data_IF_449210370085
#
_entry.id   IF_449210370085
#
_cell.length_a   1.000
_cell.length_b   1.000
_cell.length_c   1.000
_cell.angle_alpha   90.00
_cell.angle_beta   90.00
_cell.angle_gamma   90.00
#
_symmetry.space_group_name_H-M   'P 1'
#
loop_
_entity.id
_entity.type
_entity.pdbx_description
1 polymer ?
#
# COMPACT_ATOMS: atom_id res chain seq x y z
N UNK A 1 16.99 -34.92 -0.63
CA UNK A 1 17.31 -35.38 -1.93
C UNK A 1 18.13 -34.43 -2.98
N UNK A 2 19.52 -34.32 -3.17
CA UNK A 2 20.19 -33.33 -3.89
C UNK A 2 19.29 -33.55 -5.44
N UNK A 3 19.60 -32.05 -5.65
CA UNK A 3 19.45 -31.93 -7.57
C UNK A 3 19.66 -31.00 -7.78
N UNK A 4 20.39 -30.66 -8.73
CA UNK A 4 21.57 -30.15 -9.68
C UNK A 4 20.85 -29.87 -11.05
N UNK A 5 19.59 -30.25 -11.63
CA UNK A 5 19.55 -29.40 -12.95
C UNK A 5 17.86 -29.23 -12.62
N UNK A 6 17.40 -28.33 -14.11
CA UNK A 6 16.18 -27.85 -14.15
C UNK A 6 14.89 -28.83 -14.17
N UNK A 7 15.20 -30.08 -15.15
CA UNK A 7 14.55 -30.98 -14.24
C UNK A 7 14.08 -32.06 -13.38
N UNK A 8 15.34 -31.79 -12.40
CA UNK A 8 15.27 -32.70 -10.91
C UNK A 8 14.48 -31.51 -10.15
N UNK A 9 14.76 -29.98 -10.52
CA UNK A 9 13.71 -29.26 -9.90
C UNK A 9 12.35 -29.19 -10.30
N UNK A 10 11.83 -29.50 -11.69
CA UNK A 10 10.81 -28.92 -11.66
C UNK A 10 9.77 -30.31 -10.96
N UNK A 11 10.79 -31.24 -11.29
CA UNK A 11 9.68 -32.65 -10.74
C UNK A 11 9.54 -32.82 -9.59
N UNK A 12 10.93 -32.08 -8.47
CA UNK A 12 10.72 -31.95 -7.46
C UNK A 12 9.67 -30.85 -6.42
N UNK A 13 8.97 -30.23 -7.13
CA UNK A 13 7.99 -29.47 -7.14
C UNK A 13 6.94 -30.06 -6.90
N UNK A 14 7.06 -31.13 -7.34
CA UNK A 14 5.79 -32.36 -7.45
C UNK A 14 5.49 -33.42 -6.22
N UNK A 15 6.72 -33.03 -5.99
CA UNK A 15 6.84 -34.00 -4.22
C UNK A 15 6.47 -32.96 -3.09
N UNK A 16 6.80 -34.16 -1.93
CA UNK A 16 6.74 -34.18 -0.11
C UNK A 16 7.54 -33.90 0.46
N UNK A 17 9.12 -34.53 -0.51
CA UNK A 17 10.66 -34.46 0.41
C UNK A 17 11.35 -33.46 0.88
N UNK A 18 11.71 -33.33 1.32
CA UNK A 18 13.46 -32.49 1.31
C UNK A 18 14.58 -32.51 -0.03
N UNK A 19 14.35 -31.52 -0.42
CA UNK A 19 14.92 -31.30 -1.62
C UNK A 19 16.16 -29.73 -1.36
N UNK A 20 17.17 -30.74 -1.73
CA UNK A 20 18.85 -29.31 -1.99
C UNK A 20 18.92 -28.95 -3.22
N UNK A 21 19.01 -27.67 -3.68
CA UNK A 21 19.41 -27.56 -4.51
C UNK A 21 21.19 -27.44 -4.41
N UNK A 22 22.26 -27.74 -5.50
CA UNK A 22 23.48 -28.27 -5.50
C UNK A 22 24.11 -27.43 -6.22
N UNK A 23 23.50 -26.82 -7.62
CA UNK A 23 24.37 -26.11 -8.53
C UNK A 23 23.08 -25.15 -8.97
N UNK A 24 23.14 -23.90 -9.32
CA UNK A 24 22.86 -22.52 -10.23
C UNK A 24 21.91 -23.65 -10.74
N UNK A 25 20.56 -22.99 -11.48
CA UNK A 25 20.17 -23.92 -12.65
C UNK A 25 19.26 -23.03 -13.64
N UNK A 26 18.85 -23.34 -14.47
CA UNK A 26 18.06 -22.41 -16.04
C UNK A 26 16.94 -23.16 -16.00
N UNK A 27 15.61 -22.85 -16.21
CA UNK A 27 14.35 -23.04 -16.54
C UNK A 27 14.26 -22.16 -18.17
N UNK A 28 13.60 -23.16 -19.02
CA UNK A 28 13.32 -22.42 -20.21
C UNK A 28 12.03 -21.86 -20.18
N UNK A 29 11.55 -23.06 -19.78
CA UNK A 29 9.71 -22.44 -19.81
C UNK A 29 9.22 -22.94 -18.36
N UNK A 30 8.13 -22.31 -17.11
CA UNK A 30 7.60 -23.07 -16.16
C UNK A 30 6.52 -23.62 -16.39
N UNK A 31 6.61 -24.72 -15.99
CA UNK A 31 5.76 -25.88 -15.82
C UNK A 31 5.25 -25.69 -15.04
N UNK A 32 4.07 -25.08 -14.33
CA UNK A 32 3.43 -25.11 -12.91
C UNK A 32 3.35 -26.13 -12.51
N UNK A 33 3.73 -26.55 -10.67
CA UNK A 33 3.04 -27.22 -10.23
C UNK A 33 1.85 -27.37 -9.78
N UNK A 34 0.84 -28.36 -9.42
CA UNK A 34 -0.40 -28.20 -8.81
C UNK A 34 -0.15 -28.14 -7.40
N UNK A 35 0.50 -28.50 -6.57
CA UNK A 35 0.93 -28.69 -5.18
C UNK A 35 2.29 -29.13 -5.00
N UNK A 36 2.91 -28.64 -3.95
CA UNK A 36 3.95 -28.93 -3.12
C UNK A 36 3.59 -28.97 -1.86
N UNK A 37 4.39 -30.23 -1.10
CA UNK A 37 4.25 -30.02 0.26
C UNK A 37 5.63 -30.55 1.13
N UNK A 38 6.47 -30.68 0.03
CA UNK A 38 7.77 -30.69 0.69
C UNK A 38 8.76 -29.80 0.96
N UNK A 39 10.10 -29.61 1.06
CA UNK A 39 11.22 -28.75 1.32
C UNK A 39 11.75 -28.37 0.42
N UNK A 40 12.00 -27.11 -0.18
CA UNK A 40 12.92 -26.79 -1.27
C UNK A 40 13.64 -25.93 -0.75
N UNK A 41 14.99 -26.40 -0.55
CA UNK A 41 16.13 -25.63 0.04
C UNK A 41 17.22 -25.00 -1.39
N UNK A 42 17.02 -23.72 -1.67
CA UNK A 42 17.99 -23.50 -3.14
C UNK A 42 19.35 -23.58 -2.00
N UNK A 43 19.65 -23.44 -1.00
CA UNK A 43 21.35 -23.28 -0.59
C UNK A 43 22.08 -22.25 -1.08
N UNK A 44 21.29 -21.34 -1.13
CA UNK A 44 21.83 -20.01 -2.06
C UNK A 44 21.81 -19.86 -3.48
N UNK A 45 21.57 -21.18 -4.20
CA UNK A 45 21.71 -21.15 -5.74
C UNK A 45 20.92 -20.36 -6.45
N UNK A 46 20.93 -19.86 -7.57
CA UNK A 46 20.12 -18.96 -8.56
C UNK A 46 19.59 -20.20 -9.45
N UNK A 47 17.99 -19.83 -9.35
CA UNK A 47 17.54 -19.97 -10.30
C UNK A 47 16.82 -19.28 -11.40
N UNK A 48 17.36 -19.32 -12.66
CA UNK A 48 17.31 -18.75 -13.78
C UNK A 48 16.07 -19.06 -14.61
N UNK A 49 14.77 -18.37 -14.77
CA UNK A 49 13.62 -18.67 -15.70
C UNK A 49 13.71 -17.48 -16.76
N UNK A 50 13.76 -18.20 -18.14
CA UNK A 50 14.07 -16.95 -19.40
C UNK A 50 12.88 -16.89 -19.28
N UNK A 51 11.43 -17.24 -19.38
CA UNK A 51 10.37 -16.91 -19.93
C UNK A 51 9.22 -17.44 -18.60
N UNK A 52 9.12 -16.28 -17.79
CA UNK A 52 7.19 -16.45 -16.92
C UNK A 52 6.60 -16.34 -17.56
N UNK A 53 5.70 -16.98 -18.13
CA UNK A 53 4.06 -17.14 -17.95
C UNK A 53 3.25 -17.90 -17.65
N UNK A 54 3.24 -18.24 -16.56
CA UNK A 54 2.93 -19.15 -15.26
C UNK A 54 3.62 -18.96 -14.03
N UNK A 55 2.86 -19.23 -13.02
CA UNK A 55 3.00 -19.59 -11.53
C UNK A 55 4.23 -20.83 -11.70
N UNK A 56 5.31 -20.83 -10.70
CA UNK A 56 5.40 -22.15 -10.38
C UNK A 56 5.10 -23.23 -9.88
N UNK A 57 3.92 -22.40 -8.76
CA UNK A 57 3.31 -23.57 -8.16
C UNK A 57 2.00 -23.08 -7.78
N UNK A 58 0.72 -24.31 -7.93
CA UNK A 58 -0.40 -23.41 -7.70
C UNK A 58 -0.64 -23.29 -6.57
N UNK A 59 -0.32 -24.68 -5.25
CA UNK A 59 -0.88 -24.36 -3.98
C UNK A 59 0.85 -24.83 -3.04
N UNK A 60 0.95 -24.00 -2.36
CA UNK A 60 2.18 -24.83 -1.26
C UNK A 60 1.72 -24.63 -0.32
N UNK A 61 1.87 -26.01 -0.04
CA UNK A 61 1.78 -26.38 1.95
C UNK A 61 3.24 -26.60 2.32
N UNK A 62 4.01 -26.62 1.65
CA UNK A 62 5.30 -27.38 2.15
C UNK A 62 6.23 -25.78 2.76
N UNK A 63 7.61 -25.79 1.99
CA UNK A 63 8.48 -24.83 2.41
C UNK A 63 9.52 -24.33 1.33
N UNK A 64 9.12 -23.35 0.31
CA UNK A 64 10.99 -22.50 -0.18
C UNK A 64 11.69 -21.58 0.59
N UNK A 65 13.14 -21.94 0.79
CA UNK A 65 13.73 -21.18 1.20
C UNK A 65 15.24 -20.58 0.68
N UNK A 66 16.11 -20.03 0.51
CA UNK A 66 17.36 -19.70 0.81
C UNK A 66 17.68 -19.65 -0.98
N UNK A 67 16.75 -19.20 -2.01
CA UNK A 67 16.73 -19.12 -2.93
C UNK A 67 16.78 -17.83 -4.04
N UNK A 68 17.61 -17.52 -5.06
CA UNK A 68 17.24 -16.43 -5.77
C UNK A 68 16.78 -16.52 -7.09
N UNK A 69 15.82 -16.21 -7.54
CA UNK A 69 15.44 -16.62 -8.48
C UNK A 69 15.15 -15.13 -9.58
N UNK A 70 15.97 -15.63 -10.47
CA UNK A 70 16.08 -14.15 -11.75
C UNK A 70 14.91 -14.46 -13.05
N UNK A 71 13.95 -13.49 -13.38
CA UNK A 71 13.19 -13.84 -14.42
C UNK A 71 13.72 -12.49 -15.49
N UNK A 72 14.17 -13.15 -16.69
CA UNK A 72 14.68 -12.56 -17.93
C UNK A 72 14.20 -12.32 -18.14
N UNK A 73 13.08 -12.68 -18.58
CA UNK A 73 11.87 -11.81 -19.25
C UNK A 73 10.30 -12.51 -18.90
N UNK A 74 9.11 -11.77 -18.91
CA UNK A 74 8.00 -12.08 -18.79
C UNK A 74 6.75 -11.25 -19.29
N UNK A 75 6.15 -11.69 -20.53
CA UNK A 75 5.23 -11.06 -21.24
C UNK A 75 4.02 -11.75 -20.69
N UNK A 76 3.09 -10.87 -19.78
CA UNK A 76 1.96 -11.88 -18.88
C UNK A 76 0.81 -10.67 -19.72
N UNK A 77 0.16 -11.85 -20.21
CA UNK A 77 -1.68 -11.35 -20.28
C UNK A 77 -2.35 -12.33 -19.89
N UNK A 78 -3.19 -12.07 -18.54
CA UNK A 78 -3.65 -12.53 -18.17
C UNK A 78 -5.56 -12.11 -17.73
N UNK A 79 -6.71 -12.86 -17.64
CA UNK A 79 -7.55 -12.60 -17.10
C UNK A 79 -7.91 -13.21 -15.81
N UNK A 80 -6.88 -13.81 -15.33
CA UNK A 80 -7.00 -14.32 -13.72
C UNK A 80 -5.69 -13.58 -13.14
N UNK A 81 -5.91 -13.79 -11.54
CA UNK A 81 -4.81 -13.84 -11.00
C UNK A 81 -3.41 -13.99 -11.01
N UNK A 82 -2.67 -13.35 -11.37
CA UNK A 82 -1.09 -14.32 -11.21
C UNK A 82 0.18 -14.00 -10.00
N UNK A 83 1.02 -15.08 -10.18
CA UNK A 83 2.67 -14.82 -9.21
C UNK A 83 3.06 -15.56 -9.64
N UNK A 84 4.51 -15.07 -9.73
CA UNK A 84 5.72 -15.91 -10.37
C UNK A 84 5.81 -16.80 -9.35
N UNK A 85 5.63 -17.11 -8.30
CA UNK A 85 6.29 -18.41 -7.00
C UNK A 85 4.70 -18.93 -7.02
N UNK A 86 3.48 -18.40 -5.85
CA UNK A 86 3.16 -19.60 -6.11
C UNK A 86 1.38 -18.55 -5.92
N UNK A 87 0.61 -19.46 -6.36
CA UNK A 87 -0.75 -18.66 -6.26
C UNK A 87 -1.36 -18.81 -5.01
N UNK A 88 -1.45 -19.83 -4.31
CA UNK A 88 -2.27 -19.77 -3.04
C UNK A 88 -0.90 -20.27 -2.00
N UNK A 89 -0.21 -20.05 -1.27
CA UNK A 89 0.69 -19.99 -0.14
C UNK A 89 -0.14 -20.54 1.10
N UNK A 90 -0.19 -22.01 1.29
CA UNK A 90 -0.62 -21.97 3.13
C UNK A 90 0.52 -22.53 3.44
N UNK A 91 1.90 -22.25 2.95
CA UNK A 91 3.19 -23.43 3.95
C UNK A 91 4.50 -21.49 4.25
N UNK A 92 5.42 -22.01 3.65
CA UNK A 92 6.69 -20.67 3.90
C UNK A 92 7.31 -20.59 3.01
N UNK A 93 7.76 -19.22 2.87
CA UNK A 93 8.33 -18.74 1.61
C UNK A 93 9.37 -18.14 2.65
N UNK A 94 10.36 -18.61 2.58
CA UNK A 94 11.84 -17.76 3.65
C UNK A 94 12.67 -17.56 2.91
N UNK A 95 13.65 -16.12 2.99
CA UNK A 95 14.41 -15.97 2.46
C UNK A 95 14.92 -16.06 1.31
N UNK A 96 13.72 -15.65 0.36
CA UNK A 96 14.12 -16.03 -1.01
C UNK A 96 13.78 -14.19 -1.88
N UNK A 97 14.77 -14.19 -2.74
CA UNK A 97 15.39 -13.15 -3.79
C UNK A 97 14.48 -13.64 -4.80
N UNK A 98 13.95 -11.96 -5.31
CA UNK A 98 13.54 -12.50 -6.56
C UNK A 98 13.53 -11.15 -7.96
N UNK A 99 14.13 -11.68 -8.39
CA UNK A 99 14.40 -9.94 -9.46
C UNK A 99 13.96 -10.25 -10.86
N UNK A 100 13.05 -9.69 -11.27
CA UNK A 100 11.98 -9.69 -12.26
C UNK A 100 12.13 -8.09 -13.00
N UNK A 101 13.19 -8.62 -14.42
CA UNK A 101 13.24 -7.27 -15.20
C UNK A 101 11.76 -6.36 -15.66
N UNK A 102 12.00 -5.80 -16.74
CA UNK A 102 10.85 -5.06 -16.76
C UNK A 102 9.71 -5.98 -17.78
N UNK A 103 8.61 -5.76 -16.86
CA UNK A 103 7.58 -6.28 -17.17
C UNK A 103 6.28 -5.27 -17.82
N UNK A 104 5.84 -5.56 -19.53
CA UNK A 104 4.54 -4.78 -19.83
C UNK A 104 3.68 -5.76 -19.89
N UNK A 105 2.48 -5.90 -18.97
CA UNK A 105 1.62 -6.69 -18.43
C UNK A 105 0.03 -6.40 -19.05
N UNK A 106 -0.66 -7.02 -19.55
CA UNK A 106 -2.59 -6.43 -19.37
C UNK A 106 -2.97 -7.47 -18.90
N UNK A 107 -3.53 -6.39 -17.89
CA UNK A 107 -4.56 -7.82 -16.43
C UNK A 107 -6.03 -7.04 -17.05
N UNK A 108 -6.80 -7.89 -18.19
CA UNK A 108 -8.51 -7.81 -18.14
C UNK A 108 -9.34 -8.79 -17.07
N UNK A 109 -10.17 -7.53 -17.09
CA UNK A 109 -11.14 -7.79 -15.47
C UNK A 109 -12.62 -8.23 -16.06
N UNK A 110 -12.95 -9.18 -15.65
CA UNK A 110 -14.94 -9.13 -16.26
C UNK A 110 -15.44 -8.29 -15.12
N UNK A 111 -16.40 -7.95 -15.19
CA UNK A 111 -17.31 -7.69 -14.17
C UNK A 111 -17.39 -8.28 -13.19
N UNK A 112 -17.32 -7.63 -12.25
CA UNK A 112 -17.33 -8.48 -10.54
C UNK A 112 -16.13 -9.20 -10.60
N UNK A 113 -15.38 -9.12 -11.32
CA UNK A 113 -14.05 -10.56 -10.97
C UNK A 113 -13.03 -9.05 -10.32
N UNK A 114 -12.43 -10.05 -9.06
CA UNK A 114 -11.06 -9.03 -8.63
C UNK A 114 -10.02 -9.90 -9.15
N UNK A 115 -9.10 -9.32 -9.50
CA UNK A 115 -7.79 -9.77 -9.93
C UNK A 115 -6.52 -9.08 -9.33
N UNK A 116 -5.41 -10.03 -9.24
CA UNK A 116 -4.30 -9.50 -8.17
C UNK A 116 -3.05 -10.02 -9.05
N UNK A 117 -2.09 -9.04 -9.29
CA UNK A 117 -0.73 -9.45 -9.65
C UNK A 117 0.35 -9.41 -8.42
N UNK A 118 1.34 -10.02 -8.19
CA UNK A 118 2.20 -10.03 -7.15
C UNK A 118 3.30 -10.97 -7.93
N UNK A 119 4.74 -10.76 -6.88
CA UNK A 119 5.53 -11.57 -6.97
C UNK A 119 5.22 -12.96 -6.11
N UNK A 120 5.13 -12.72 -4.89
CA UNK A 120 4.86 -14.33 -3.98
C UNK A 120 4.22 -14.81 -4.22
N UNK A 121 2.95 -14.31 -4.32
CA UNK A 121 1.63 -14.57 -3.47
C UNK A 121 0.20 -14.31 -4.31
N UNK A 122 -0.40 -14.87 -5.00
CA UNK A 122 -1.78 -14.12 -5.17
C UNK A 122 -2.20 -13.98 -3.95
N UNK A 123 -2.33 -15.14 -3.31
CA UNK A 123 -3.33 -15.26 -1.62
C UNK A 123 -2.15 -15.86 -0.74
N UNK A 124 -1.64 -15.32 0.39
CA UNK A 124 -0.89 -15.81 1.21
C UNK A 124 -1.70 -16.42 2.57
N UNK A 125 -2.13 -17.31 2.69
CA UNK A 125 -2.42 -17.91 3.96
C UNK A 125 -1.52 -18.17 5.25
N UNK A 126 -0.22 -18.46 4.84
CA UNK A 126 1.25 -19.13 5.24
C UNK A 126 1.87 -17.97 5.71
N UNK A 127 3.24 -18.03 5.51
CA UNK A 127 4.39 -17.35 5.74
C UNK A 127 4.92 -16.51 4.75
N UNK A 128 5.13 -15.36 4.56
CA UNK A 128 6.22 -14.78 3.54
C UNK A 128 6.89 -14.05 4.44
N UNK A 129 8.32 -14.66 4.68
CA UNK A 129 9.18 -13.91 5.78
C UNK A 129 10.84 -13.43 5.26
N UNK A 130 11.22 -12.44 5.15
CA UNK A 130 12.69 -12.28 4.60
C UNK A 130 12.89 -11.73 3.47
N UNK A 131 11.88 -12.22 2.59
CA UNK A 131 11.63 -12.23 1.23
C UNK A 131 12.07 -10.75 0.63
N UNK A 132 12.74 -10.72 -0.61
CA UNK A 132 13.06 -9.75 -1.22
C UNK A 132 12.71 -9.54 -2.49
N UNK A 133 11.69 -8.58 -3.42
CA UNK A 133 11.54 -8.37 -4.60
C UNK A 133 11.85 -7.08 -5.22
N UNK A 134 12.10 -7.18 -6.79
CA UNK A 134 12.64 -6.44 -7.70
C UNK A 134 11.79 -6.65 -8.58
N UNK A 135 11.22 -5.60 -9.21
CA UNK A 135 10.61 -5.55 -10.40
C UNK A 135 10.00 -3.93 -11.23
N UNK A 136 10.17 -4.45 -12.44
CA UNK A 136 9.73 -2.84 -13.21
C UNK A 136 8.30 -3.30 -14.02
N UNK A 137 7.01 -3.19 -13.01
CA UNK A 137 6.12 -3.22 -13.72
C UNK A 137 5.00 -2.04 -14.61
N UNK A 138 5.21 -2.42 -15.49
CA UNK A 138 4.01 -1.53 -16.49
C UNK A 138 2.58 -2.07 -16.63
N UNK A 139 1.47 -1.45 -16.20
CA UNK A 139 0.94 -2.13 -16.26
C UNK A 139 -0.75 -1.59 -16.72
N UNK A 140 -1.45 -2.25 -18.11
CA UNK A 140 -2.61 -1.66 -18.76
C UNK A 140 -3.81 -2.36 -18.29
N UNK A 141 -4.15 -1.93 -17.17
CA UNK A 141 -5.49 -3.20 -17.00
C UNK A 141 -6.80 -2.63 -18.05
N UNK A 142 -7.26 -3.57 -18.65
CA UNK A 142 -8.76 -3.76 -19.47
C UNK A 142 -9.80 -4.28 -18.67
N UNK A 143 -10.89 -3.60 -19.09
CA UNK A 143 -12.29 -4.42 -18.54
C UNK A 143 -12.75 -3.43 -16.98
N UNK A 144 -13.65 -4.38 -16.44
CA UNK A 144 -14.47 -3.45 -15.62
C UNK A 144 -14.52 -3.79 -13.98
N UNK A 145 -13.68 -5.16 -14.02
CA UNK A 145 -13.32 -5.45 -12.59
C UNK A 145 -12.10 -4.81 -11.85
N UNK A 146 -12.02 -5.41 -10.57
CA UNK A 146 -11.05 -4.47 -10.08
C UNK A 146 -9.82 -5.59 -9.94
N UNK A 147 -8.32 -4.18 -10.84
CA UNK A 147 -7.57 -5.00 -10.58
C UNK A 147 -6.67 -4.22 -9.13
N UNK A 148 -5.74 -5.31 -8.84
CA UNK A 148 -4.77 -4.88 -7.91
C UNK A 148 -3.17 -5.44 -8.23
N UNK A 149 -2.19 -5.13 -7.65
CA UNK A 149 -0.83 -4.98 -7.90
C UNK A 149 0.02 -4.54 -7.00
N UNK A 150 0.61 -5.31 -6.70
CA UNK A 150 1.83 -5.68 -5.45
C UNK A 150 3.01 -6.22 -5.89
N UNK A 151 4.42 -6.20 -4.82
CA UNK A 151 5.25 -6.74 -5.63
C UNK A 151 5.53 -7.85 -4.33
N UNK A 152 5.00 -8.26 -3.23
CA UNK A 152 4.53 -9.44 -2.28
C UNK A 152 3.83 -9.85 -2.56
N UNK A 153 2.64 -9.82 -2.26
CA UNK A 153 1.37 -10.95 -2.00
C UNK A 153 0.11 -9.80 -2.73
N UNK A 154 -0.68 -10.89 -3.56
CA UNK A 154 -2.19 -10.05 -3.67
C UNK A 154 -3.06 -9.67 -2.31
N UNK A 155 -3.43 -10.76 -1.73
CA UNK A 155 -3.93 -10.98 -0.49
C UNK A 155 -3.11 -11.47 0.51
N UNK A 156 -3.43 -11.20 1.77
CA UNK A 156 -2.84 -11.49 2.51
C UNK A 156 -3.79 -11.79 4.10
N UNK A 157 -4.02 -13.02 4.25
CA UNK A 157 -4.62 -13.62 5.30
C UNK A 157 -3.68 -14.36 6.08
N UNK A 158 -2.49 -14.46 6.33
CA UNK A 158 -1.58 -15.29 7.03
C UNK A 158 -0.21 -14.08 7.86
N UNK A 159 0.93 -14.35 7.39
CA UNK A 159 2.09 -13.33 7.74
C UNK A 159 3.02 -12.95 7.22
N UNK A 160 3.21 -12.01 6.09
CA UNK A 160 4.29 -11.75 5.97
C UNK A 160 4.86 -10.30 6.92
N UNK A 161 6.08 -10.80 7.06
CA UNK A 161 7.10 -9.94 7.76
C UNK A 161 8.64 -9.65 6.81
N UNK A 162 9.37 -8.75 7.98
CA UNK A 162 10.68 -8.49 7.05
C UNK A 162 10.86 -8.56 5.71
N UNK A 163 9.89 -8.29 4.63
CA UNK A 163 10.29 -8.48 3.78
C UNK A 163 10.23 -6.84 2.94
N UNK A 164 11.18 -6.83 1.66
CA UNK A 164 11.82 -5.71 1.21
C UNK A 164 11.11 -5.07 -0.10
N UNK A 165 10.82 -4.79 -0.82
CA UNK A 165 10.89 -4.00 -1.99
C UNK A 165 12.69 -3.65 -2.75
N UNK A 166 13.54 -3.78 -3.60
CA UNK A 166 14.20 -3.33 -4.11
C UNK A 166 14.46 -1.91 -4.53
N UNK A 167 15.34 -1.11 -4.10
CA UNK A 167 15.68 0.08 -5.26
C UNK A 167 15.76 -0.39 -6.21
N UNK A 168 15.14 0.76 -7.51
CA UNK A 168 14.80 0.83 -8.50
C UNK A 168 13.96 -0.17 -9.03
N UNK A 169 13.11 -0.50 -7.79
CA UNK A 169 11.85 -1.00 -8.52
C UNK A 169 10.75 -0.18 -8.60
N UNK A 170 9.49 0.05 -9.64
CA UNK A 170 8.83 0.59 -9.96
C UNK A 170 7.26 -0.18 -10.13
N UNK A 171 6.18 0.28 -9.80
CA UNK A 171 5.07 -0.14 -10.35
C UNK A 171 4.53 1.07 -11.16
N UNK A 172 4.09 1.34 -12.46
CA UNK A 172 3.66 2.24 -13.32
C UNK A 172 2.24 1.50 -13.88
N UNK A 173 0.51 1.98 -13.19
CA UNK A 173 -0.34 1.48 -13.57
C UNK A 173 -1.49 2.26 -14.39
N UNK A 174 -2.27 2.20 -15.20
CA UNK A 174 -3.41 3.15 -15.51
C UNK A 174 -4.92 2.90 -14.89
N UNK A 175 -5.28 1.27 -14.49
CA UNK A 175 -7.22 1.05 -14.03
C UNK A 175 -6.67 -0.14 -13.04
N UNK A 176 -5.50 0.20 -12.36
CA UNK A 176 -5.25 -1.38 -11.41
C UNK A 176 -4.65 -0.29 -10.34
N UNK A 177 -5.52 -0.99 -9.22
CA UNK A 177 -4.67 -0.41 -7.98
C UNK A 177 -3.40 -0.77 -7.30
N UNK A 178 -2.37 -0.10 -6.97
CA UNK A 178 -1.10 -0.48 -6.90
C UNK A 178 -0.39 -0.29 -5.36
N UNK A 179 0.56 -1.34 -4.85
CA UNK A 179 1.45 -0.73 -3.42
C UNK A 179 2.33 -1.06 -3.59
N UNK A 180 3.35 -1.19 -2.59
CA UNK A 180 4.63 -1.82 -2.82
C UNK A 180 4.73 -3.72 -2.03
N UNK A 181 3.84 -3.61 -1.05
CA UNK A 181 3.66 -4.80 -0.10
C UNK A 181 2.82 -5.61 -0.85
N UNK A 182 1.36 -5.60 0.11
CA UNK A 182 0.21 -6.34 -0.21
C UNK A 182 -0.94 -5.02 -0.44
N UNK A 183 -1.71 -6.06 -1.49
CA UNK A 183 -2.79 -5.36 -1.98
C UNK A 183 -3.89 -5.38 -1.16
N UNK A 184 -4.47 -5.74 -0.32
CA UNK A 184 -5.69 -6.07 0.73
C UNK A 184 -4.98 -7.55 1.82
N UNK A 185 -4.77 -7.03 3.35
CA UNK A 185 -4.49 -7.23 4.27
C UNK A 185 -5.19 -7.22 5.25
N UNK A 186 -5.80 -8.65 5.52
CA UNK A 186 -6.63 -9.71 6.03
C UNK A 186 -5.70 -10.54 7.27
N UNK A 187 -4.52 -10.04 7.21
CA UNK A 187 -3.42 -10.38 8.51
C UNK A 187 -2.82 -9.98 8.81
N UNK A 188 -1.33 -10.47 9.44
CA UNK A 188 -0.26 -9.36 9.80
C UNK A 188 0.94 -8.74 8.82
N UNK A 189 0.96 -7.60 8.41
CA UNK A 189 2.45 -6.95 7.57
C UNK A 189 2.86 -6.13 8.84
N UNK A 190 4.38 -6.61 8.57
CA UNK A 190 5.40 -6.20 9.31
C UNK A 190 6.84 -6.06 9.33
N UNK A 191 7.68 -5.07 9.87
CA UNK A 191 8.91 -4.79 9.56
C UNK A 191 9.05 -4.88 8.07
N UNK A 192 8.59 -4.48 7.50
CA UNK A 192 8.43 -4.34 5.95
C UNK A 192 8.74 -3.05 5.58
N UNK A 193 9.84 -2.66 4.27
CA UNK A 193 10.18 -1.86 3.79
C UNK A 193 9.90 -1.49 1.72
N UNK A 194 9.17 -0.59 1.60
CA UNK A 194 9.29 -0.05 0.16
C UNK A 194 9.80 0.75 -0.04
N UNK A 195 11.28 0.44 -0.69
CA UNK A 195 11.68 1.19 -1.93
C UNK A 195 11.30 1.61 -3.12
N UNK A 196 9.84 1.08 -3.89
CA UNK A 196 9.26 0.75 -5.19
C UNK A 196 8.67 2.47 -5.13
N UNK A 197 9.06 3.09 -6.34
CA UNK A 197 8.18 4.21 -6.60
C UNK A 197 7.01 3.74 -7.36
N UNK A 198 5.40 4.30 -7.18
CA UNK A 198 4.75 3.52 -7.89
C UNK A 198 3.94 4.74 -8.10
N UNK A 199 3.17 4.92 -9.04
CA UNK A 199 2.21 5.42 -10.16
C UNK A 199 1.25 4.98 -10.98
N UNK A 200 -0.13 5.77 -10.56
CA UNK A 200 -1.25 4.91 -10.90
C UNK A 200 -1.88 6.53 -12.38
N UNK A 201 -1.54 6.19 -13.49
CA UNK A 201 -2.05 7.21 -14.50
C UNK A 201 -3.68 6.82 -14.65
N UNK A 202 -4.68 7.65 -14.39
CA UNK A 202 -5.71 7.40 -14.75
C UNK A 202 -7.02 8.16 -15.99
N UNK A 203 -6.81 7.23 -16.96
CA UNK A 203 -7.27 8.05 -17.88
C UNK A 203 -9.56 7.69 -17.70
N UNK A 204 -9.56 6.80 -17.37
CA UNK A 204 -10.90 6.32 -17.12
C UNK A 204 -11.80 7.28 -16.15
N UNK A 205 -12.35 7.33 -16.58
CA UNK A 205 -14.21 7.74 -16.20
C UNK A 205 -15.07 6.47 -15.28
N UNK A 206 -15.16 6.98 -13.86
CA UNK A 206 -15.94 6.16 -12.99
C UNK A 206 -14.89 5.25 -12.38
N UNK A 207 -13.43 5.08 -12.45
CA UNK A 207 -12.53 4.89 -11.72
C UNK A 207 -11.99 5.83 -10.47
N UNK A 208 -11.52 4.82 -8.92
CA UNK A 208 -11.42 5.67 -7.90
C UNK A 208 -9.33 5.48 -7.73
N UNK A 209 -8.58 5.94 -8.43
CA UNK A 209 -7.77 5.35 -8.30
C UNK A 209 -7.15 5.55 -6.85
N UNK A 210 -5.82 4.21 -6.43
CA UNK A 210 -5.51 4.38 -5.32
C UNK A 210 -3.95 3.66 -5.33
N UNK A 211 -3.25 4.84 -4.68
CA UNK A 211 -1.87 3.78 -4.24
C UNK A 211 -1.05 4.31 -3.16
N UNK A 212 -1.05 3.18 -2.40
CA UNK A 212 0.21 2.98 -1.19
C UNK A 212 1.26 2.81 -1.15
N UNK A 213 2.27 3.01 -0.48
CA UNK A 213 3.87 2.43 -0.70
C UNK A 213 3.79 0.61 -0.02
N UNK A 214 2.84 0.43 1.48
CA UNK A 214 2.66 -1.13 1.81
C UNK A 214 1.69 -1.32 1.80
N UNK A 215 0.46 -0.60 1.88
CA UNK A 215 -0.91 -2.19 1.60
C UNK A 215 -2.23 -0.72 1.28
N UNK A 216 -2.44 -1.47 -0.31
CA UNK A 216 -4.12 -0.26 -0.55
C UNK A 216 -5.01 -0.71 0.41
N UNK A 217 -5.37 -1.62 1.01
CA UNK A 217 -6.75 -1.77 1.62
C UNK A 217 -6.07 -2.86 3.09
N UNK A 218 -6.33 -1.60 4.04
CA UNK A 218 -6.05 -2.79 5.09
C UNK A 218 -7.03 -2.86 6.20
N UNK A 219 -7.05 -4.33 6.59
CA UNK A 219 -8.60 -4.75 7.49
C UNK A 219 -7.81 -5.17 8.59
N UNK A 220 -6.91 -5.44 8.89
CA UNK A 220 -5.88 -5.79 10.27
C UNK A 220 -4.34 -5.08 10.51
N UNK A 221 -3.42 -5.75 11.01
CA UNK A 221 -2.11 -4.70 11.78
C UNK A 221 -1.63 -4.72 10.35
N UNK A 222 -0.88 -3.40 10.11
CA UNK A 222 0.32 -2.88 9.77
C UNK A 222 1.28 -2.54 10.54
N UNK A 223 2.58 -2.98 11.06
CA UNK A 223 3.33 -2.58 12.21
C UNK A 223 5.05 -2.41 11.73
N UNK A 224 6.02 -1.82 12.36
CA UNK A 224 7.31 -1.41 11.98
C UNK A 224 7.16 -1.37 10.44
N UNK A 225 6.56 -0.81 9.53
CA UNK A 225 6.89 -0.80 8.29
C UNK A 225 7.35 0.32 7.64
N UNK A 226 8.13 0.40 6.61
CA UNK A 226 9.00 2.01 6.06
C UNK A 226 8.60 2.21 4.95
N UNK A 227 7.86 3.36 4.37
CA UNK A 227 8.06 3.60 3.07
C UNK A 227 9.13 4.69 2.49
N UNK A 228 10.04 4.40 1.69
CA UNK A 228 10.91 5.19 1.19
C UNK A 228 10.94 5.79 -0.86
N UNK A 229 9.42 4.71 -1.02
CA UNK A 229 9.68 5.06 -2.61
C UNK A 229 8.48 6.11 -2.89
N UNK A 230 8.34 6.70 -3.73
CA UNK A 230 7.45 8.08 -4.23
C UNK A 230 6.24 7.32 -4.58
N UNK A 231 4.84 7.95 -4.18
CA UNK A 231 3.57 7.30 -4.76
C UNK A 231 2.85 8.67 -5.62
N UNK A 232 2.35 8.53 -6.56
CA UNK A 232 1.56 9.31 -7.43
C UNK A 232 0.38 8.84 -8.31
N UNK A 233 -0.39 9.67 -7.99
CA UNK A 233 -1.87 9.94 -8.88
C UNK A 233 -1.91 10.92 -9.88
N UNK A 234 -1.98 10.27 -11.19
CA UNK A 234 -2.54 11.50 -12.40
C UNK A 234 -3.93 11.26 -12.80
N UNK A 235 -4.94 11.69 -12.36
CA UNK A 235 -6.02 11.66 -12.55
C UNK A 235 -6.48 12.38 -14.27
N UNK A 236 -6.32 11.82 -15.36
CA UNK A 236 -6.23 12.74 -16.73
C UNK A 236 -7.48 12.58 -17.11
N UNK A 237 -8.75 12.19 -16.34
CA UNK A 237 -10.20 12.31 -16.91
C UNK A 237 -10.57 13.42 -17.41
N UNK A 238 -10.79 14.00 -18.36
CA UNK A 238 -12.11 15.44 -19.08
C UNK A 238 -13.19 15.44 -18.63
N UNK A 239 -13.80 14.36 -18.51
CA UNK A 239 -15.47 14.74 -18.08
C UNK A 239 -15.78 14.60 -16.44
N UNK A 240 -15.82 15.85 -15.76
CA UNK A 240 -17.20 15.76 -14.77
C UNK A 240 -18.08 14.97 -14.75
N UNK A 241 -17.41 13.47 -13.80
CA UNK A 241 -18.44 12.87 -13.21
C UNK A 241 -19.72 13.11 -12.53
N UNK A 242 -20.57 12.95 -12.12
CA UNK A 242 -22.00 12.96 -11.30
C UNK A 242 -21.63 12.30 -10.27
N UNK A 243 -20.89 11.06 -10.02
CA UNK A 243 -20.49 10.13 -8.86
C UNK A 243 -19.14 11.14 -8.11
N UNK A 244 -19.25 10.96 -6.91
CA UNK A 244 -18.10 11.47 -6.09
C UNK A 244 -16.94 10.59 -6.07
N UNK A 245 -16.24 10.18 -7.24
CA UNK A 245 -14.97 9.90 -7.54
C UNK A 245 -13.79 10.27 -6.79
N UNK A 246 -13.10 9.19 -6.18
CA UNK A 246 -12.20 9.85 -4.72
C UNK A 246 -10.63 9.00 -5.40
N UNK A 247 -10.00 9.84 -5.38
CA UNK A 247 -8.52 9.35 -5.44
C UNK A 247 -7.55 9.05 -4.51
N UNK A 248 -7.02 7.85 -4.54
CA UNK A 248 -6.33 7.61 -2.66
C UNK A 248 -4.57 7.85 -2.86
N UNK A 249 -3.63 8.59 -1.90
CA UNK A 249 -2.43 8.62 -1.99
C UNK A 249 -1.71 8.09 -0.76
N UNK A 250 -0.76 7.37 0.09
CA UNK A 250 -0.49 7.18 0.96
C UNK A 250 1.00 6.63 1.07
N UNK A 251 1.56 6.99 1.95
CA UNK A 251 3.14 6.98 2.34
C UNK A 251 2.72 5.28 2.79
N UNK A 252 2.24 4.31 3.18
CA UNK A 252 1.89 3.10 4.20
C UNK A 252 0.73 2.75 3.88
N UNK A 253 -0.52 3.14 4.07
CA UNK A 253 -1.62 2.92 3.52
C UNK A 253 -3.16 3.67 2.79
N UNK A 254 -3.42 3.33 1.92
CA UNK A 254 -4.53 4.24 1.21
C UNK A 254 -5.68 4.51 1.72
N UNK A 255 -6.35 2.73 2.13
CA UNK A 255 -7.35 2.99 2.87
C UNK A 255 -7.42 1.65 4.33
N UNK A 256 -7.31 2.56 5.30
CA UNK A 256 -7.50 2.07 6.92
C UNK A 256 -8.68 1.66 7.93
N UNK A 257 -8.70 0.13 7.91
CA UNK A 257 -10.46 -0.04 8.70
C UNK A 257 -9.83 -0.76 9.86
N UNK A 258 -8.24 -0.81 10.31
CA UNK A 258 -7.93 -1.46 11.48
C UNK A 258 -6.73 -0.46 11.91
N UNK A 259 -5.56 -0.97 12.09
CA UNK A 259 -4.63 -0.67 13.25
C UNK A 259 -3.55 -0.40 12.36
N UNK A 260 -2.93 1.27 11.85
CA UNK A 260 -1.20 1.31 11.99
C UNK A 260 -0.24 1.80 12.98
N UNK A 261 0.46 1.05 13.26
CA UNK A 261 1.38 1.36 14.41
C UNK A 261 3.06 0.85 14.21
N UNK A 262 3.37 1.92 14.34
CA UNK A 262 5.22 2.61 14.41
C UNK A 262 5.37 2.43 12.90
N UNK A 263 4.99 2.69 11.95
CA UNK A 263 5.55 3.05 10.70
C UNK A 263 5.72 4.17 10.76
N UNK A 264 6.70 4.24 9.43
CA UNK A 264 7.12 5.85 8.87
C UNK A 264 7.04 5.84 7.22
N UNK A 265 6.92 7.15 6.94
CA UNK A 265 7.19 6.92 5.24
C UNK A 265 8.23 8.40 5.48
N UNK A 266 8.65 8.16 4.48
CA UNK A 266 10.10 8.82 3.70
C UNK A 266 9.93 9.49 2.64
N UNK A 267 8.91 8.49 1.75
CA UNK A 267 8.58 9.31 0.34
C UNK A 267 8.07 10.33 -0.10
N UNK A 268 7.51 10.76 -1.25
CA UNK A 268 6.81 12.17 -1.25
C UNK A 268 5.58 11.50 -2.05
N UNK A 269 4.46 12.23 -1.81
CA UNK A 269 3.20 12.15 -2.33
C UNK A 269 2.62 13.38 -3.29
N UNK A 270 2.49 12.61 -3.98
CA UNK A 270 2.07 13.55 -5.04
C UNK A 270 0.37 13.03 -5.76
N UNK A 271 -0.52 13.69 -5.90
CA UNK A 271 -1.83 13.90 -6.38
C UNK A 271 -2.69 15.25 -7.66
N UNK A 272 -2.65 14.38 -8.66
CA UNK A 272 -3.12 15.39 -9.56
C UNK A 272 -4.59 15.02 -10.08
N UNK A 273 -5.34 15.62 -10.10
CA UNK A 273 -6.24 15.72 -10.64
C UNK A 273 -6.96 17.08 -11.52
N UNK A 274 -8.46 16.48 -12.06
CA UNK A 274 -9.51 17.89 -12.79
C UNK A 274 -10.49 18.06 -12.10
N UNK A 275 -11.14 16.91 -12.23
CA UNK A 275 -12.31 16.45 -11.28
C UNK A 275 -12.61 15.37 -9.99
N UNK A 276 -11.50 14.73 -9.70
CA UNK A 276 -11.70 14.00 -8.14
C UNK A 276 -10.95 14.48 -7.73
N UNK A 277 -12.22 13.86 -6.20
CA UNK A 277 -11.81 14.50 -4.99
C UNK A 277 -10.28 13.58 -4.75
N UNK A 278 -9.62 14.31 -3.84
CA UNK A 278 -8.12 14.17 -3.37
C UNK A 278 -8.23 13.61 -2.34
N UNK A 279 -7.43 12.38 -1.84
CA UNK A 279 -7.23 12.14 -0.73
C UNK A 279 -6.02 12.33 -0.52
N UNK A 280 -5.32 12.61 0.66
CA UNK A 280 -3.68 12.54 0.56
C UNK A 280 -3.12 12.36 2.01
N UNK A 281 -2.41 11.86 2.63
CA UNK A 281 -1.85 11.48 3.62
C UNK A 281 -0.46 10.60 4.06
N UNK A 282 0.44 11.42 4.83
CA UNK A 282 1.61 10.72 5.00
C UNK A 282 1.89 9.26 5.16
N UNK A 283 0.91 8.60 5.89
CA UNK A 283 0.69 7.85 6.67
C UNK A 283 -0.49 7.11 5.81
N UNK A 284 -1.63 7.05 5.89
CA UNK A 284 -2.70 7.36 5.84
C UNK A 284 -3.61 7.84 4.81
N UNK A 285 -4.09 7.59 3.73
CA UNK A 285 -5.24 8.28 2.73
C UNK A 285 -6.74 8.38 3.40
N UNK A 286 -7.37 7.42 3.48
CA UNK A 286 -8.43 7.63 3.81
C UNK A 286 -8.28 6.28 5.20
N UNK A 287 -8.94 6.91 6.46
CA UNK A 287 -9.26 5.96 7.82
C UNK A 287 -10.53 5.94 8.08
N UNK A 288 -11.32 4.83 7.91
CA UNK A 288 -12.66 4.88 8.30
C UNK A 288 -13.59 3.86 9.30
N UNK A 289 -14.06 3.49 10.05
CA UNK A 289 -15.17 2.55 11.09
C UNK A 289 -15.30 1.75 9.90
N UNK A 290 -15.34 0.14 9.94
CA UNK A 290 -15.29 -0.74 9.09
C UNK A 290 -17.05 -1.25 9.92
N UNK A 291 -17.88 -0.97 8.59
CA UNK A 291 -19.41 -1.88 9.48
C UNK A 291 -19.86 -2.80 8.36
N UNK A 292 -20.30 -3.63 9.13
CA UNK A 292 -20.98 -4.55 8.17
C UNK A 292 -22.42 -4.80 8.79
N UNK A 293 -23.58 -4.94 7.82
CA UNK A 293 -25.21 -5.08 8.10
C UNK A 293 -25.38 -3.99 9.56
N UNK A 294 -24.79 -2.86 9.24
CA UNK A 294 -24.93 -1.33 10.23
C UNK A 294 -24.28 -1.50 11.17
N UNK A 295 -23.76 -2.71 11.44
CA UNK A 295 -23.01 -2.60 12.59
C UNK A 295 -20.95 -2.46 12.66
N UNK A 296 -20.75 -1.77 13.56
CA UNK A 296 -19.41 -1.85 13.77
C UNK A 296 -18.29 -2.59 13.95
N UNK A 297 -18.04 -3.29 12.99
CA UNK A 297 -16.75 -4.34 13.05
C UNK A 297 -15.45 -3.79 13.26
N UNK A 298 -14.90 -2.92 13.26
CA UNK A 298 -13.68 -2.04 13.64
C UNK A 298 -13.75 -0.57 13.50
N UNK A 299 -13.02 -0.32 14.27
CA UNK A 299 -12.58 1.39 14.55
C UNK A 299 -10.86 1.06 14.56
N UNK A 300 -10.61 2.20 13.34
CA UNK A 300 -9.39 1.97 12.76
C UNK A 300 -8.76 2.81 13.84
N UNK A 301 -7.27 2.60 14.00
CA UNK A 301 -6.14 3.68 14.56
C UNK A 301 -4.91 3.65 14.15
N UNK A 302 -4.36 4.94 14.18
CA UNK A 302 -3.28 5.41 13.81
C UNK A 302 -2.36 5.77 14.98
N UNK A 303 -1.32 5.20 15.45
CA UNK A 303 -0.26 5.09 16.67
C UNK A 303 0.98 4.99 16.63
N UNK A 304 1.37 6.13 17.15
CA UNK A 304 3.53 6.00 16.67
C UNK A 304 4.24 6.18 15.42
N UNK A 305 3.23 6.90 14.36
CA UNK A 305 4.05 6.65 13.18
C UNK A 305 4.32 8.14 12.83
N UNK A 306 5.49 7.89 11.94
CA UNK A 306 5.89 9.16 11.57
C UNK A 306 6.24 9.61 9.76
N UNK A 307 5.78 10.74 9.54
CA UNK A 307 5.96 11.09 8.17
C UNK A 307 7.16 12.21 7.91
N UNK A 308 7.45 11.78 6.80
CA UNK A 308 8.91 12.98 6.69
C UNK A 308 8.65 12.77 4.89
N UNK A 309 9.11 14.20 4.35
CA UNK A 309 9.02 14.35 2.76
C UNK A 309 8.13 15.23 2.45
N UNK A 310 7.23 15.38 1.37
CA UNK A 310 6.18 16.30 0.94
C UNK A 310 5.29 15.67 0.28
N UNK A 311 4.15 16.71 0.50
CA UNK A 311 2.64 16.17 -0.10
C UNK A 311 2.44 17.43 -1.25
N UNK A 312 2.43 16.53 -1.97
CA UNK A 312 1.53 17.63 -3.54
C UNK A 312 0.81 17.40 -4.08
N UNK A 313 -0.55 18.30 -4.00
CA UNK A 313 -1.85 17.62 -3.86
C UNK A 313 -2.87 18.80 -5.27
N UNK A 314 -2.77 18.70 -6.31
CA UNK A 314 -3.46 19.64 -6.88
C UNK A 314 -4.40 19.37 -7.45
N UNK A 315 -5.49 20.21 -8.02
CA UNK A 315 -6.65 20.13 -8.77
C UNK A 315 -7.14 21.67 -9.53
N UNK A 316 -7.81 21.19 -10.94
CA UNK A 316 -7.65 22.52 -11.58
C UNK A 316 -9.18 22.88 -11.99
N UNK A 317 -10.35 22.50 -11.64
CA UNK A 317 -11.54 22.66 -11.36
C UNK A 317 -12.55 22.68 -9.81
N UNK A 318 -13.65 23.61 -10.27
CA UNK A 318 -13.60 24.13 -8.77
C UNK A 318 -14.93 23.24 -8.18
N UNK A 319 -15.28 21.98 -8.54
CA UNK A 319 -16.08 21.01 -8.12
C UNK A 319 -15.38 19.93 -7.41
N UNK A 320 -14.07 19.94 -7.21
CA UNK A 320 -13.01 18.98 -6.60
C UNK A 320 -12.60 19.22 -5.59
N UNK A 321 -12.41 18.23 -4.62
CA UNK A 321 -11.79 18.90 -2.81
C UNK A 321 -10.82 18.23 -2.97
N UNK A 322 -9.88 18.47 -1.70
CA UNK A 322 -8.68 18.02 -2.01
C UNK A 322 -8.32 18.14 -0.49
N UNK A 323 -7.55 17.07 0.50
CA UNK A 323 -8.32 16.91 1.47
C UNK A 323 -7.03 15.81 1.45
N UNK A 324 -5.65 17.05 2.56
CA UNK A 324 -4.47 16.35 2.78
C UNK A 324 -4.37 16.76 4.41
N UNK A 325 -3.32 15.80 4.81
CA UNK A 325 -2.36 15.95 5.95
C UNK A 325 -0.92 15.40 6.26
N UNK A 326 -0.72 15.63 6.65
CA UNK A 326 0.92 14.88 7.24
C UNK A 326 0.94 13.91 7.53
N UNK A 327 0.01 13.21 8.17
CA UNK A 327 -0.38 11.85 8.92
C UNK A 327 -1.62 11.05 8.05
N UNK A 328 -2.60 11.64 8.21
CA UNK A 328 -3.72 11.43 7.76
C UNK A 328 -5.12 12.03 6.64
N UNK A 329 -4.75 11.58 5.09
CA UNK A 329 -5.63 12.86 4.40
C UNK A 329 -7.48 12.59 5.03
N UNK A 330 -8.07 11.30 5.33
CA UNK A 330 -9.12 11.61 6.39
C UNK A 330 -9.24 10.64 7.55
N UNK A 331 -9.46 10.96 8.50
CA UNK A 331 -9.75 10.19 9.74
C UNK A 331 -11.11 9.74 10.13
N UNK A 332 -11.19 8.54 10.68
CA UNK A 332 -12.68 8.33 11.79
C UNK A 332 -12.17 7.10 11.97
N UNK A 333 -12.06 6.94 13.75
CA UNK A 333 -11.35 6.19 14.04
C UNK A 333 -10.99 5.88 15.67
N UNK A 334 -10.49 5.12 16.46
CA UNK A 334 -10.38 4.78 17.63
C UNK A 334 -9.53 5.95 18.19
N UNK A 335 -8.06 5.53 17.55
CA UNK A 335 -7.14 6.45 17.91
C UNK A 335 -6.07 6.92 17.66
N UNK A 336 -5.64 8.21 17.88
CA UNK A 336 -4.56 8.96 16.81
C UNK A 336 -3.63 9.17 17.85
N UNK A 337 -2.52 8.93 17.86
CA UNK A 337 -1.92 8.91 19.07
C UNK A 337 -0.47 8.54 19.01
N UNK A 338 0.63 9.55 19.35
CA UNK A 338 1.69 9.48 19.22
C UNK A 338 2.29 9.58 17.91
N UNK A 339 1.80 10.30 17.30
CA UNK A 339 2.33 10.40 15.75
C UNK A 339 3.23 11.77 15.66
N UNK A 340 3.97 12.04 14.42
CA UNK A 340 4.56 13.24 14.27
C UNK A 340 4.78 13.40 12.76
N UNK A 341 4.63 14.36 12.18
CA UNK A 341 4.51 14.79 11.06
C UNK A 341 6.13 15.85 10.39
N UNK A 342 6.72 16.11 9.75
CA UNK A 342 7.73 17.26 9.14
C UNK A 342 7.11 17.26 7.65
N UNK A 343 6.41 16.72 7.07
CA UNK A 343 5.89 16.62 5.77
C UNK A 343 5.06 18.17 5.40
N UNK A 344 6.16 18.94 4.29
CA UNK A 344 5.37 20.17 3.89
C UNK A 344 4.43 19.71 2.67
N UNK A 345 3.17 20.34 2.67
CA UNK A 345 2.43 20.62 1.97
C UNK A 345 2.45 21.85 0.98
N UNK A 346 2.13 21.33 -0.14
CA UNK A 346 1.78 22.27 -1.46
C UNK A 346 0.34 21.86 -2.18
N UNK A 347 0.06 23.10 -1.89
CA UNK A 347 -1.63 23.08 -2.39
C UNK A 347 -1.78 24.06 -3.79
N UNK A 348 -2.71 23.91 -4.71
CA UNK A 348 -2.39 24.80 -5.83
C UNK A 348 -4.19 25.70 -6.12
N UNK A 349 -3.90 26.80 -6.23
CA UNK A 349 -4.98 27.77 -6.85
C UNK A 349 -6.45 27.77 -5.71
N UNK A 350 -6.74 29.22 -5.85
CA UNK A 350 -7.61 29.80 -4.62
C UNK A 350 -9.10 28.96 -4.76
N UNK A 351 -9.66 28.66 -5.89
CA UNK A 351 -10.71 28.30 -6.64
C UNK A 351 -11.37 27.00 -5.90
N UNK A 352 -11.07 26.26 -5.31
CA UNK A 352 -10.91 25.21 -4.76
C UNK A 352 -11.46 24.64 -3.07
N UNK A 353 -12.23 23.88 -3.00
CA UNK A 353 -11.77 23.82 -1.81
C UNK A 353 -10.89 22.74 -0.86
N UNK A 354 -10.01 23.17 -0.61
CA UNK A 354 -8.89 22.46 0.43
C UNK A 354 -9.37 22.53 1.59
N UNK A 355 -9.09 21.41 1.96
CA UNK A 355 -8.73 20.81 3.40
C UNK A 355 -7.83 20.27 4.02
N UNK A 356 -6.98 21.84 4.42
CA UNK A 356 -5.02 21.05 4.08
C UNK A 356 -5.05 21.37 5.92
N UNK A 357 -5.05 19.96 6.52
CA UNK A 357 -4.20 20.22 8.12
C UNK A 357 -2.40 19.55 7.83
N UNK A 358 -1.96 20.17 8.88
CA UNK A 358 -0.70 19.90 9.40
C UNK A 358 -0.72 17.83 9.38
N UNK A 359 -1.46 17.77 10.33
CA UNK A 359 -1.42 16.13 10.95
C UNK A 359 -2.63 15.55 9.79
N UNK A 360 -4.05 15.90 10.09
CA UNK A 360 -5.34 15.33 9.70
C UNK A 360 -5.95 16.31 9.02
N UNK A 361 -6.10 16.07 7.65
CA UNK A 361 -6.90 16.91 6.75
C UNK A 361 -8.70 17.02 7.31
N UNK A 362 -9.08 16.43 6.73
CA UNK A 362 -10.47 16.13 7.44
C UNK A 362 -11.02 15.14 8.79
N UNK A 363 -11.76 14.67 9.72
CA UNK A 363 -12.26 14.48 10.24
C UNK A 363 -14.01 13.91 10.44
N UNK A 364 -14.49 13.40 10.64
CA UNK A 364 -15.85 12.93 10.98
C UNK A 364 -16.31 13.77 12.15
N UNK A 365 -17.56 14.63 12.49
CA UNK A 365 -17.88 15.00 13.85
C UNK A 365 -19.47 14.56 13.66
N UNK A 366 -20.02 14.88 14.67
CA UNK A 366 -21.31 14.39 15.27
C UNK A 366 -21.65 15.43 15.92
N UNK A 367 -23.03 15.99 15.21
CA UNK A 367 -23.56 17.42 15.76
C UNK A 367 -24.12 16.71 17.11
N UNK A 368 -24.26 17.22 18.64
CA UNK A 368 -24.85 16.99 19.88
C UNK A 368 -25.66 17.96 20.55
N UNK A 369 -26.08 18.55 20.68
CA UNK A 369 -26.93 19.50 21.85
C UNK A 369 -25.92 19.96 22.61
N UNK A 370 -25.55 20.97 22.25
CA UNK A 370 -24.28 21.56 23.20
C UNK A 370 -22.84 22.12 22.47
N UNK A 371 -22.68 21.16 21.43
CA UNK A 371 -21.41 20.99 20.64
C UNK A 371 -21.46 20.00 19.67
N UNK A 372 -20.33 20.56 18.68
CA UNK A 372 -19.76 19.53 18.13
C UNK A 372 -19.03 18.44 18.74
N UNK A 373 -19.25 17.34 18.50
CA UNK A 373 -18.44 16.35 19.04
C UNK A 373 -17.30 15.24 18.04
N UNK A 374 -16.32 14.88 18.12
CA UNK A 374 -15.60 14.53 17.04
C UNK A 374 -15.11 12.72 17.18
N UNK A 375 -15.33 12.18 16.20
CA UNK A 375 -15.45 10.67 16.32
C UNK A 375 -14.87 10.20 16.49
N UNK A 376 -13.22 10.43 16.48
CA UNK A 376 -11.96 10.46 17.47
C UNK A 376 -12.02 9.71 18.83
N UNK A 377 -11.81 8.64 19.69
CA UNK A 377 -12.20 8.80 21.13
C UNK A 377 -10.94 9.11 21.73
N UNK A 378 -9.29 8.39 21.17
CA UNK A 378 -8.52 8.78 21.79
C UNK A 378 -7.39 10.02 20.65
N UNK A 379 -7.23 11.50 21.52
CA UNK A 379 -6.00 12.02 20.49
C UNK A 379 -5.50 11.97 21.27
N UNK A 380 -3.92 11.83 21.53
CA UNK A 380 -2.47 12.54 22.50
C UNK A 380 -1.10 12.71 21.79
N UNK A 381 -0.83 13.31 22.63
CA UNK A 381 0.86 13.51 22.04
C UNK A 381 1.34 13.03 20.54
N UNK A 382 0.42 13.86 19.81
CA UNK A 382 1.27 14.47 18.37
C UNK A 382 1.64 15.79 18.36
N UNK A 383 2.82 15.10 17.28
CA UNK A 383 3.47 16.70 16.53
C UNK A 383 3.43 16.78 15.67
N UNK A 384 3.53 18.11 14.74
CA UNK A 384 3.39 18.81 13.68
C UNK A 384 4.54 19.26 13.58
N UNK A 385 5.67 20.03 12.47
CA UNK A 385 6.54 21.08 11.67
C UNK A 385 5.23 21.73 11.45
N UNK A 386 5.35 23.43 12.09
CA UNK A 386 4.68 23.86 11.62
C UNK A 386 4.74 25.20 10.08
N UNK A 387 4.10 25.41 9.05
CA UNK A 387 4.39 25.64 8.15
C UNK A 387 3.52 27.21 7.96
N UNK A 388 4.53 28.17 7.24
CA UNK A 388 3.89 29.47 7.04
C UNK A 388 2.29 29.12 6.69
N UNK A 389 2.08 28.30 5.61
CA UNK A 389 1.56 28.47 4.68
C UNK A 389 -0.31 27.68 5.50
N UNK A 390 0.41 26.85 6.44
CA UNK A 390 -0.54 25.40 7.06
C UNK A 390 -0.35 25.98 8.80
N UNK A 391 -0.90 26.32 9.30
CA UNK A 391 -1.24 27.02 10.62
C UNK A 391 -1.32 25.80 11.70
N UNK A 392 -2.73 25.02 11.32
CA UNK A 392 -3.85 24.53 11.73
C UNK A 392 -3.57 23.18 11.81
N UNK A 393 -3.45 22.47 13.03
CA UNK A 393 -3.34 20.37 13.03
C UNK A 393 -4.42 20.03 12.21
N UNK A 394 -5.73 20.27 12.44
CA UNK A 394 -6.83 19.69 11.52
C UNK A 394 -7.35 21.08 10.56
N UNK A 395 -7.78 20.31 9.28
CA UNK A 395 -8.24 20.89 8.02
C UNK A 395 -9.63 21.08 8.21
N UNK A 396 -10.65 20.49 8.81
CA UNK A 396 -12.05 21.08 8.71
C UNK A 396 -12.48 19.21 9.07
N UNK A 397 -13.67 19.37 9.82
CA UNK A 397 -14.44 18.23 9.83
C UNK A 397 -15.73 17.89 8.98
N UNK A 398 -16.36 16.56 8.97
CA UNK A 398 -17.25 16.53 8.22
C UNK A 398 -18.76 15.83 8.82
N UNK A 399 -19.60 17.11 9.00
CA UNK A 399 -20.89 16.87 9.73
C UNK A 399 -21.71 16.44 9.15
N UNK A 400 -22.25 15.00 8.73
CA UNK A 400 -23.52 14.60 7.66
C UNK A 400 -22.65 14.79 6.66
N UNK A 401 -23.34 15.49 5.47
CA UNK A 401 -22.73 15.97 4.01
C UNK A 401 -22.41 17.57 4.35
N UNK A 402 -21.91 17.94 5.41
CA UNK A 402 -21.80 19.36 5.18
C UNK A 402 -20.09 19.35 6.06
N UNK A 403 -19.08 19.76 5.28
CA UNK A 403 -17.48 20.29 5.63
C UNK A 403 -17.63 21.78 6.01
N UNK A 404 -17.19 21.83 7.65
CA UNK A 404 -17.03 23.08 8.52
C UNK A 404 -15.93 23.34 8.43
N UNK A 405 -15.16 24.52 8.32
CA UNK A 405 -13.92 25.12 8.63
C UNK A 405 -13.98 25.93 9.82
N UNK A 406 -13.86 25.32 10.75
CA UNK A 406 -13.88 26.27 12.17
C UNK A 406 -12.42 27.21 12.19
N UNK A 407 -12.80 28.21 12.47
CA UNK A 407 -11.81 28.66 12.83
C UNK A 407 -11.36 28.87 14.32
N UNK A 408 -12.39 28.25 14.84
CA UNK A 408 -11.54 28.02 16.54
C UNK A 408 -11.40 26.72 16.53
N UNK A 409 -11.44 25.56 16.07
CA UNK A 409 -11.03 24.26 15.84
C UNK A 409 -9.71 24.11 15.89
N UNK A 410 -8.56 25.21 16.04
CA UNK A 410 -7.18 25.49 15.93
C UNK A 410 -6.46 24.96 16.00
N UNK A 411 -6.51 23.79 17.51
CA UNK A 411 -5.80 23.20 18.40
C UNK A 411 -6.83 22.06 18.62
N UNK A 412 -6.44 20.95 18.25
CA UNK A 412 -7.59 19.25 18.73
C UNK A 412 -6.45 19.42 19.87
N UNK A 413 -6.98 19.10 21.44
CA UNK A 413 -6.25 18.17 22.36
C UNK A 413 -5.62 17.25 21.66
N UNK A 414 -4.00 17.30 22.57
CA UNK A 414 -3.12 16.07 22.03
C UNK A 414 -2.38 16.44 20.92
N UNK A 415 -2.80 17.46 20.22
CA UNK A 415 -1.81 17.90 18.85
C UNK A 415 -0.62 19.29 19.51
N UNK A 416 0.47 19.24 19.22
CA UNK A 416 0.96 20.41 19.31
C UNK A 416 2.03 20.32 18.20
N UNK A 417 1.60 21.77 18.06
CA UNK A 417 3.16 22.39 16.84
C UNK A 417 4.63 22.98 17.52
N UNK A 418 4.98 22.55 16.34
CA UNK A 418 6.71 22.34 16.36
C UNK A 418 7.32 23.55 15.79
N UNK A 419 8.09 24.52 16.44
CA UNK A 419 8.87 25.67 14.90
C UNK A 419 9.75 25.13 13.80
N UNK A 420 10.64 23.87 14.85
CA UNK A 420 11.66 23.25 13.83
C UNK A 420 11.30 21.76 13.75
N UNK A 421 12.65 21.54 12.97
CA UNK A 421 12.19 19.87 13.19
C UNK A 421 12.99 19.24 14.20
N UNK A 422 13.98 20.03 15.10
CA UNK A 422 14.67 19.58 16.20
C UNK A 422 14.03 19.43 17.44
N UNK A 423 12.61 20.43 17.23
CA UNK A 423 11.82 20.39 18.61
C UNK A 423 10.88 19.32 18.61
N UNK A 424 10.41 18.51 17.38
CA UNK A 424 10.05 17.32 16.74
C UNK A 424 11.14 16.13 17.30
N UNK A 425 12.43 16.37 16.91
CA UNK A 425 13.32 15.22 17.08
C UNK A 425 13.59 15.30 18.56
N UNK A 426 13.37 15.95 19.16
CA UNK A 426 13.65 15.98 21.10
C UNK A 426 12.28 15.81 22.05
N UNK A 427 11.25 15.36 20.81
CA UNK A 427 10.02 14.68 21.31
C UNK A 427 9.86 13.45 22.03
N UNK A 428 8.60 13.06 22.61
CA UNK A 428 8.81 11.43 22.97
C UNK A 428 8.20 10.69 22.10
N UNK A 429 8.10 11.18 21.46
CA UNK A 429 7.25 10.34 20.10
C UNK A 429 7.96 9.95 18.50
N UNK A 430 9.41 10.40 18.74
CA UNK A 430 10.42 10.84 17.65
C UNK A 430 11.09 9.53 17.55
N UNK A 431 11.25 9.19 16.61
CA UNK A 431 11.86 7.84 16.63
C UNK A 431 12.56 7.72 14.69
N UNK A 432 13.73 7.32 14.71
CA UNK A 432 14.49 7.50 12.93
C UNK A 432 14.26 6.12 13.21
N UNK A 433 13.80 5.68 11.73
CA UNK A 433 13.97 4.93 11.19
C UNK A 433 15.24 4.53 10.71
N UNK A 434 15.94 2.98 10.83
CA UNK A 434 17.63 2.59 11.59
C UNK A 434 17.88 1.84 10.31
#
# INVERSE_FOLDING_TARGET
VKISTANEFLNALKGDAKYLLTNDIEIENVKTSNKFSGTFDANGHTITIKNAQKPLISNLAGTIKNASIVVESANITTKNSFSFVVVENNGKIENVEIDVGTIETTQTKAEGETTYLSIFAVKNNGYIKSCSAKANFKIVGEGTGDGFCSLIAGENYGTISDCVTKDGSQIETESIDACGIVSQNYGEVSSCKNYASIKQLSNLSGWNPNVAGIVSMNYKNISNCLNFGNMTVECQNEQETSNALSAFVAGICAQNNFAIVHCQNLGNMTANSKYVKLYVGGICSFSSVLQENGNVVSKPSIKSCGSSGSISATTTEDKAFVVTGGIAGYFEGDAFVSNFTTMTSQNGNDTVKFVVGSMIGLTYAVQGFDGIYISISSINENYYLSQANITQSLGGFLNGSVITFNSSTSELKGISSCATIKDIENSSVYWRAV
#
